data_IF_277103037641
#
_entry.id   IF_277103037641
#
_cell.length_a   1.000
_cell.length_b   1.000
_cell.length_c   1.000
_cell.angle_alpha   90.00
_cell.angle_beta   90.00
_cell.angle_gamma   90.00
#
_symmetry.space_group_name_H-M   'P 1'
#
loop_
_entity.id
_entity.type
_entity.pdbx_description
1 polymer ?
#
# COMPACT_ATOMS: atom_id res chain seq x y z
N UNK A 1 -10.81 -19.26 -26.20
CA UNK A 1 -10.00 -19.37 -24.45
C UNK A 1 -8.62 -18.96 -24.74
N UNK A 2 -8.75 -17.47 -24.56
CA UNK A 2 -7.16 -16.71 -24.79
C UNK A 2 -7.48 -15.71 -23.62
N UNK A 3 -7.44 -15.52 -22.73
CA UNK A 3 -7.15 -14.96 -21.79
C UNK A 3 -5.82 -14.50 -21.50
N UNK A 4 -5.10 -13.83 -22.25
CA UNK A 4 -3.51 -12.63 -22.11
C UNK A 4 -3.87 -12.14 -21.07
N UNK A 5 -4.01 -12.66 -20.14
CA UNK A 5 -3.79 -11.73 -19.06
C UNK A 5 -2.56 -10.62 -19.44
N UNK A 6 -2.86 -9.69 -19.35
CA UNK A 6 -2.51 -8.08 -19.86
C UNK A 6 -1.34 -8.20 -18.51
N UNK A 7 -0.36 -8.71 -18.82
CA UNK A 7 0.98 -8.64 -17.65
C UNK A 7 1.54 -6.66 -17.84
N UNK A 8 0.51 -6.22 -17.46
CA UNK A 8 0.92 -4.57 -17.65
C UNK A 8 2.30 -4.68 -16.46
N UNK A 9 2.97 -4.41 -17.46
CA UNK A 9 4.62 -4.12 -16.95
C UNK A 9 4.35 -2.87 -15.97
N UNK A 10 3.81 -2.87 -14.71
CA UNK A 10 4.03 -2.13 -13.55
C UNK A 10 5.27 -1.67 -13.66
N UNK A 11 5.85 -0.84 -14.44
CA UNK A 11 6.87 0.23 -13.96
C UNK A 11 6.80 1.03 -13.17
N UNK A 12 7.21 -0.28 -11.97
CA UNK A 12 7.12 0.34 -10.77
C UNK A 12 8.61 1.18 -10.72
N UNK A 13 8.54 2.82 -10.13
CA UNK A 13 9.63 3.47 -10.29
C UNK A 13 10.62 2.89 -8.96
N UNK A 14 11.73 2.56 -9.17
CA UNK A 14 12.81 1.99 -8.41
C UNK A 14 12.68 2.31 -6.85
N UNK A 15 12.62 3.54 -6.66
CA UNK A 15 11.80 4.27 -5.43
C UNK A 15 10.35 3.41 -4.77
N UNK A 16 9.52 3.27 -5.30
CA UNK A 16 8.64 2.30 -4.74
C UNK A 16 8.75 0.94 -4.75
N UNK A 17 9.43 0.47 -5.28
CA UNK A 17 10.31 -1.20 -4.99
C UNK A 17 10.99 -1.01 -3.91
N UNK A 18 11.47 -0.41 -3.55
CA UNK A 18 12.74 0.02 -2.27
C UNK A 18 11.89 0.25 -0.89
N UNK A 19 10.67 1.13 -1.41
CA UNK A 19 9.27 1.20 -0.32
C UNK A 19 8.98 0.23 0.13
N UNK A 20 7.94 -0.49 -0.87
CA UNK A 20 7.19 -2.05 -0.78
C UNK A 20 7.40 -2.97 0.35
N UNK A 21 9.06 -3.01 1.07
CA UNK A 21 9.24 -3.94 2.39
C UNK A 21 8.69 -3.42 3.45
N UNK A 22 9.10 -2.27 3.48
CA UNK A 22 8.56 -0.76 4.65
C UNK A 22 7.32 -0.76 4.78
N UNK A 23 6.41 -0.73 3.66
CA UNK A 23 5.20 -0.70 3.59
C UNK A 23 4.79 -1.99 4.61
N UNK A 24 4.94 -3.28 3.78
CA UNK A 24 4.39 -4.49 4.19
C UNK A 24 4.97 -4.98 5.65
N UNK A 25 6.31 -4.42 6.20
CA UNK A 25 6.59 -4.30 7.44
C UNK A 25 5.69 -3.63 8.71
N UNK A 26 5.16 -2.21 8.10
CA UNK A 26 4.51 -1.13 8.69
C UNK A 26 3.07 -2.32 8.96
N UNK A 27 2.50 -2.51 8.28
CA UNK A 27 1.16 -2.99 7.71
C UNK A 27 1.46 -4.19 8.73
N UNK A 28 2.43 -5.41 8.35
CA UNK A 28 2.24 -6.54 9.44
C UNK A 28 2.81 -6.06 10.98
N UNK A 29 3.21 -4.95 11.77
CA UNK A 29 3.35 -4.21 12.70
C UNK A 29 1.97 -4.10 13.42
N UNK A 30 0.89 -3.27 12.72
CA UNK A 30 -0.46 -3.13 12.25
C UNK A 30 -1.13 -4.29 12.65
N UNK A 31 -0.92 -5.12 12.38
CA UNK A 31 -1.59 -6.41 12.09
C UNK A 31 -1.90 -7.13 13.20
N UNK A 32 -0.02 -7.30 13.78
CA UNK A 32 -0.11 -7.65 14.68
C UNK A 32 -0.35 -6.81 16.37
N UNK A 33 -0.64 -5.82 16.07
CA UNK A 33 -1.48 -4.50 17.01
C UNK A 33 -2.38 -4.86 17.38
N UNK A 34 -3.26 -5.27 16.04
CA UNK A 34 -4.81 -5.56 16.10
C UNK A 34 -5.51 -4.17 15.47
N UNK A 35 -4.55 -4.01 14.76
CA UNK A 35 -5.25 -2.24 14.16
C UNK A 35 -5.93 -2.58 12.97
N UNK A 36 -7.53 -2.55 12.79
CA UNK A 36 -7.76 -2.82 11.54
C UNK A 36 -7.78 -2.02 10.24
N UNK A 37 -7.55 -0.59 10.71
CA UNK A 37 -7.75 0.60 9.46
C UNK A 37 -6.57 1.43 9.96
N UNK A 38 -5.83 1.94 9.02
CA UNK A 38 -4.59 2.86 8.54
C UNK A 38 -4.60 3.63 7.19
N UNK A 39 -4.70 4.57 8.14
CA UNK A 39 -4.68 6.00 6.94
C UNK A 39 -2.92 6.42 6.19
N UNK A 40 -3.51 6.59 5.30
CA UNK A 40 -2.26 6.92 4.35
C UNK A 40 -1.66 8.03 4.89
N UNK A 41 -2.10 9.14 5.66
CA UNK A 41 -0.83 9.88 6.81
C UNK A 41 -0.49 9.36 7.73
N UNK A 42 -1.04 8.32 8.45
CA UNK A 42 -0.01 7.43 9.42
C UNK A 42 1.18 6.92 8.74
N UNK A 43 1.01 6.28 7.72
CA UNK A 43 1.71 5.21 6.89
C UNK A 43 2.73 6.45 6.56
N UNK A 44 2.69 7.14 6.01
CA UNK A 44 3.57 8.76 5.68
C UNK A 44 4.55 9.31 6.91
N UNK A 45 3.80 9.12 8.01
CA UNK A 45 4.47 9.56 9.27
C UNK A 45 5.95 8.59 9.66
N UNK A 46 5.36 7.51 9.47
CA UNK A 46 6.17 6.18 9.66
C UNK A 46 7.26 5.55 8.66
N UNK A 47 7.02 5.91 7.60
CA UNK A 47 7.89 5.50 6.58
C UNK A 47 8.67 6.76 6.02
N UNK A 48 8.35 8.22 6.61
CA UNK A 48 8.46 9.37 5.93
C UNK A 48 8.21 10.07 4.78
N UNK A 49 7.19 9.19 3.86
CA UNK A 49 7.00 9.70 2.37
C UNK A 49 5.77 10.46 2.42
N UNK A 50 5.47 11.17 1.28
CA UNK A 50 3.97 12.05 1.65
C UNK A 50 3.42 11.17 1.31
N UNK A 51 1.62 11.51 2.06
CA UNK A 51 0.58 10.72 1.77
C UNK A 51 0.25 10.46 0.36
N UNK A 52 0.41 11.55 -0.42
CA UNK A 52 0.28 11.48 -2.12
C UNK A 52 0.94 10.26 -2.64
N UNK A 53 2.35 9.95 -2.41
CA UNK A 53 2.66 9.35 -2.94
C UNK A 53 2.54 7.48 -2.26
N UNK A 54 2.24 7.68 -0.88
CA UNK A 54 1.54 6.10 -0.82
C UNK A 54 0.20 6.22 -1.29
N UNK A 55 -0.82 7.00 -1.58
CA UNK A 55 -1.79 6.92 -2.14
C UNK A 55 -1.50 6.52 -3.54
N UNK A 56 -0.44 7.17 -4.57
CA UNK A 56 -0.17 6.19 -5.65
C UNK A 56 0.52 4.87 -5.78
N UNK A 57 1.61 4.62 -4.60
CA UNK A 57 1.72 3.26 -4.32
C UNK A 57 1.12 2.46 -4.25
N UNK A 58 0.10 2.90 -3.48
CA UNK A 58 -1.22 1.81 -2.99
C UNK A 58 -2.00 1.33 -4.10
N UNK A 59 -2.22 2.64 -5.26
CA UNK A 59 -3.43 2.40 -5.98
C UNK A 59 -2.79 1.28 -7.00
N UNK A 60 -1.45 1.79 -7.60
CA UNK A 60 -0.74 0.65 -8.53
C UNK A 60 -1.20 -0.23 -7.89
N UNK A 61 -0.32 -1.06 -6.65
CA UNK A 61 -0.85 -2.51 -6.19
C UNK A 61 -2.33 -2.69 -6.31
N UNK A 62 -3.76 -2.10 -6.54
CA UNK A 62 -4.69 -2.26 -6.78
C UNK A 62 -5.31 -2.46 -5.35
N UNK A 63 -4.48 -1.56 -4.15
CA UNK A 63 -5.41 -1.36 -3.01
C UNK A 63 -5.98 -0.18 -2.96
N UNK A 64 -7.33 -0.34 -2.51
CA UNK A 64 -8.46 0.99 -2.60
C UNK A 64 -9.03 0.74 -1.18
N UNK A 65 -8.33 1.81 -0.34
CA UNK A 65 -8.86 2.89 0.63
C UNK A 65 -10.40 3.35 0.87
N UNK A 66 -10.95 3.45 1.79
CA UNK A 66 -12.04 3.73 1.91
C UNK A 66 -12.22 5.14 2.26
N UNK A 67 -12.85 6.24 1.47
CA UNK A 67 -12.68 7.43 1.50
C UNK A 67 -12.73 8.20 3.15
N UNK A 68 -11.97 8.62 3.84
CA UNK A 68 -11.93 8.90 5.69
C UNK A 68 -11.73 8.20 6.75
N UNK A 69 -11.87 6.50 6.32
CA UNK A 69 -11.43 5.41 7.06
C UNK A 69 -9.87 4.94 6.84
N UNK A 70 -9.83 5.01 5.75
CA UNK A 70 -8.19 4.73 5.49
C UNK A 70 -8.23 3.16 4.61
N UNK A 71 -7.29 2.43 5.21
CA UNK A 71 -6.98 1.26 4.30
C UNK A 71 -7.29 0.00 5.62
N UNK A 72 -7.72 -1.10 5.04
CA UNK A 72 -8.03 -2.05 6.08
C UNK A 72 -6.56 -3.26 5.85
N UNK A 73 -6.06 -2.70 7.46
CA UNK A 73 -4.59 -3.78 7.63
C UNK A 73 -4.82 -4.90 7.61
N UNK A 74 -5.69 -5.88 7.47
CA UNK A 74 -6.24 -7.36 7.04
C UNK A 74 -5.92 -7.42 5.29
N UNK A 75 -7.02 -6.73 4.87
CA UNK A 75 -7.00 -6.67 3.36
C UNK A 75 -5.19 -6.77 2.88
N UNK A 76 -4.06 -5.92 3.33
CA UNK A 76 -2.95 -5.35 2.85
C UNK A 76 -2.21 -6.50 3.26
N UNK A 77 -2.17 -7.61 4.42
CA UNK A 77 -1.10 -8.67 4.66
C UNK A 77 -1.42 -9.77 3.54
#
# INVERSE_FOLDING_TARGET
>A
MNDSKNIQKIILPEPTLRRLPWYLAYIRMLDNQNIEYVSSTQIAKEINVDASQIAKDLSFLNIKGKTRIGYEVHSLV
#
